data_IF_786232555698
#
_entry.id   IF_786232555698
#
_cell.length_a   1.000
_cell.length_b   1.000
_cell.length_c   1.000
_cell.angle_alpha   90.00
_cell.angle_beta   90.00
_cell.angle_gamma   90.00
#
_symmetry.space_group_name_H-M   'P 1'
#
loop_
_entity.id
_entity.type
_entity.pdbx_description
1 polymer ?
#
# COMPACT_ATOMS: atom_id res chain seq x y z
N UNK A 1 28.68 -46.90 -12.70
CA UNK A 1 28.15 -45.69 -13.77
C UNK A 1 26.82 -45.16 -13.63
N UNK A 2 27.15 -44.11 -13.73
CA UNK A 2 25.92 -43.06 -12.37
C UNK A 2 26.10 -42.06 -13.70
N UNK A 3 24.33 -41.38 -13.78
CA UNK A 3 23.45 -40.72 -14.63
C UNK A 3 24.06 -39.18 -14.38
N UNK A 4 24.45 -38.57 -14.97
CA UNK A 4 24.16 -37.04 -14.81
C UNK A 4 23.09 -36.66 -14.41
N UNK A 5 22.71 -36.17 -13.58
CA UNK A 5 20.59 -35.07 -13.28
C UNK A 5 20.73 -34.28 -14.57
N UNK A 6 19.86 -34.77 -15.36
CA UNK A 6 19.85 -33.81 -16.88
C UNK A 6 18.77 -32.71 -16.34
N UNK A 7 19.36 -31.32 -15.95
CA UNK A 7 19.08 -30.24 -15.48
C UNK A 7 18.02 -29.04 -16.41
N UNK A 8 17.03 -29.53 -16.62
CA UNK A 8 16.30 -28.43 -17.75
C UNK A 8 16.07 -27.13 -17.23
N UNK A 9 16.78 -25.68 -17.08
CA UNK A 9 15.99 -24.81 -16.14
C UNK A 9 15.60 -23.90 -17.83
N UNK A 10 14.12 -23.50 -17.03
CA UNK A 10 13.13 -22.84 -18.30
C UNK A 10 13.49 -21.11 -17.62
N UNK A 11 13.96 -20.73 -18.81
CA UNK A 11 14.36 -19.09 -18.00
C UNK A 11 13.26 -18.22 -18.92
N UNK A 12 12.08 -17.37 -18.74
CA UNK A 12 11.26 -16.45 -18.65
C UNK A 12 11.94 -14.79 -19.22
N UNK A 13 12.27 -13.84 -20.12
CA UNK A 13 12.75 -12.82 -20.32
C UNK A 13 11.41 -12.12 -20.34
N UNK A 14 11.27 -11.68 -19.01
CA UNK A 14 9.20 -10.96 -18.77
C UNK A 14 9.49 -9.83 -19.15
N UNK A 15 11.16 -9.09 -19.54
CA UNK A 15 10.81 -7.78 -20.09
C UNK A 15 10.36 -7.78 -21.90
N UNK A 16 11.01 -8.82 -22.54
CA UNK A 16 10.47 -9.00 -23.45
C UNK A 16 9.07 -9.65 -23.76
N UNK A 17 8.65 -9.99 -23.02
CA UNK A 17 6.91 -10.52 -23.16
C UNK A 17 6.37 -9.10 -22.93
N UNK A 18 6.94 -8.60 -22.24
CA UNK A 18 5.76 -7.38 -21.83
C UNK A 18 5.68 -6.09 -23.27
N UNK A 19 7.05 -6.48 -23.43
CA UNK A 19 6.84 -5.23 -24.51
C UNK A 19 5.98 -6.13 -26.43
N UNK A 20 5.85 -6.77 -26.39
CA UNK A 20 5.77 -7.84 -27.44
C UNK A 20 4.47 -8.23 -26.96
N UNK A 21 3.52 -8.20 -26.21
CA UNK A 21 1.86 -8.76 -25.78
C UNK A 21 1.04 -7.88 -26.64
N UNK A 22 0.63 -9.08 -27.77
CA UNK A 22 -0.57 -8.08 -28.21
C UNK A 22 -1.75 -8.10 -27.94
N UNK A 23 -1.62 -8.34 -26.61
CA UNK A 23 -3.26 -8.19 -25.66
C UNK A 23 -2.99 -6.24 -25.58
N UNK A 24 -4.01 -5.89 -25.91
CA UNK A 24 -4.10 -4.48 -25.18
C UNK A 24 -3.76 -4.14 -23.67
N UNK A 25 -2.67 -4.42 -23.48
CA UNK A 25 -2.27 -3.97 -21.87
C UNK A 25 -2.20 -1.94 -22.41
N UNK A 26 -3.60 -2.14 -22.66
CA UNK A 26 -4.02 -0.49 -21.73
C UNK A 26 -3.64 -1.14 -20.49
N UNK A 27 -2.83 -0.84 -19.61
CA UNK A 27 -2.92 -0.53 -18.19
C UNK A 27 -4.20 0.10 -17.84
N UNK A 28 -4.94 -0.96 -17.52
CA UNK A 28 -6.26 -0.39 -16.95
C UNK A 28 -5.74 0.60 -16.09
N UNK A 29 -6.27 1.82 -16.38
CA UNK A 29 -5.34 3.18 -15.03
C UNK A 29 -6.25 3.02 -13.91
N UNK A 30 -7.37 1.86 -14.05
CA UNK A 30 -7.85 1.48 -12.69
C UNK A 30 -6.88 -0.23 -12.24
N UNK A 31 -5.84 -0.52 -12.80
CA UNK A 31 -4.92 -0.72 -11.76
C UNK A 31 -4.21 0.27 -10.92
N UNK A 32 -4.94 1.01 -10.38
CA UNK A 32 -5.39 2.00 -9.68
C UNK A 32 -5.92 1.53 -8.55
N UNK A 33 -5.34 0.74 -7.77
CA UNK A 33 -5.50 0.04 -6.31
C UNK A 33 -5.42 1.69 -6.02
N UNK A 34 -6.59 2.35 -5.45
CA UNK A 34 -6.44 3.41 -4.25
C UNK A 34 -5.43 3.00 -3.37
N UNK A 35 -4.82 3.55 -3.60
CA UNK A 35 -3.68 3.92 -2.69
C UNK A 35 -3.97 4.30 -1.34
N UNK A 36 -4.17 3.66 -0.27
CA UNK A 36 -5.00 4.30 1.23
C UNK A 36 -3.30 4.57 1.97
N UNK A 37 -3.40 6.06 2.52
CA UNK A 37 -2.42 6.09 3.59
C UNK A 37 -2.72 6.04 4.99
N UNK A 38 -2.44 4.82 5.50
CA UNK A 38 -3.19 5.15 7.27
C UNK A 38 -2.29 6.29 8.07
N UNK A 39 -2.74 7.14 8.18
CA UNK A 39 -2.42 8.58 9.16
C UNK A 39 -2.84 8.25 10.70
N UNK A 40 -2.14 9.31 11.05
CA UNK A 40 -2.42 9.44 12.77
C UNK A 40 -2.72 10.70 12.77
N UNK A 41 -3.00 10.93 14.37
CA UNK A 41 -2.96 12.14 14.25
C UNK A 41 -3.51 12.65 16.14
N UNK A 42 -2.39 12.87 16.54
CA UNK A 42 -2.52 13.23 18.26
C UNK A 42 -1.03 12.77 18.39
N UNK A 43 -0.41 12.94 19.82
CA UNK A 43 1.31 13.07 20.09
C UNK A 43 1.20 11.29 20.63
N UNK A 44 1.38 10.64 19.83
CA UNK A 44 1.72 9.26 19.73
C UNK A 44 2.27 8.84 18.78
N UNK A 45 1.39 8.70 17.24
CA UNK A 45 1.57 8.31 15.79
C UNK A 45 0.69 7.07 15.69
N UNK A 46 0.26 6.50 16.95
CA UNK A 46 -0.35 5.18 16.64
C UNK A 46 -0.07 4.42 15.91
N UNK A 47 1.42 4.25 15.92
CA UNK A 47 1.91 3.39 15.19
C UNK A 47 1.32 1.49 15.20
N UNK A 48 1.10 0.93 16.15
CA UNK A 48 0.35 -0.19 15.99
C UNK A 48 -1.12 -0.05 15.49
N UNK A 49 -1.80 1.10 15.69
CA UNK A 49 -3.13 0.62 15.11
C UNK A 49 -3.22 1.14 13.94
N UNK A 50 -1.87 2.01 13.21
CA UNK A 50 -1.82 2.53 12.09
C UNK A 50 -1.51 1.01 11.35
N UNK A 51 -0.68 0.16 11.89
CA UNK A 51 -0.21 -1.12 11.45
C UNK A 51 -1.04 -2.02 11.32
N UNK A 52 -1.99 -2.25 12.47
CA UNK A 52 -3.01 -3.32 12.46
C UNK A 52 -4.51 -2.68 10.86
N UNK A 53 -4.40 -1.65 11.10
CA UNK A 53 -5.64 -1.23 10.29
C UNK A 53 -4.87 -1.65 8.70
N UNK A 54 -3.62 -1.25 8.93
CA UNK A 54 -2.85 -1.83 7.26
C UNK A 54 -2.76 -2.74 7.06
N UNK A 55 -2.86 -3.62 8.06
CA UNK A 55 -3.04 -5.11 7.66
C UNK A 55 -4.30 -5.59 7.36
N UNK A 56 -5.19 -5.49 8.16
CA UNK A 56 -6.69 -5.24 7.70
C UNK A 56 -6.73 -5.13 6.09
N UNK A 57 -6.35 -3.92 6.09
CA UNK A 57 -7.05 -3.44 3.63
C UNK A 57 -5.98 -4.40 3.42
N UNK A 58 -5.46 -4.77 3.36
CA UNK A 58 -4.53 -5.75 2.68
C UNK A 58 -5.04 -7.10 2.76
N UNK A 59 -5.43 -7.62 3.92
CA UNK A 59 -6.47 -8.81 4.24
C UNK A 59 -7.82 -8.94 3.17
N UNK A 60 -8.10 -7.35 2.92
CA UNK A 60 -9.08 -6.88 2.35
C UNK A 60 -9.00 -6.73 1.09
N UNK A 61 -7.84 -6.97 0.49
CA UNK A 61 -7.17 -6.39 -1.17
C UNK A 61 -7.18 -5.09 -1.38
N UNK A 62 -7.23 -4.44 -0.51
CA UNK A 62 -7.09 -2.79 -0.50
C UNK A 62 -4.90 -2.59 -0.70
N UNK A 63 -4.71 -1.74 -1.36
CA UNK A 63 -3.10 -1.52 -1.10
C UNK A 63 -3.09 -0.06 -0.21
N UNK A 64 -2.29 -0.13 0.93
CA UNK A 64 -2.77 0.60 1.90
C UNK A 64 -1.11 0.82 2.21
N UNK A 65 -0.94 1.74 2.77
CA UNK A 65 0.25 2.42 3.22
C UNK A 65 0.68 2.84 4.42
N UNK A 66 1.35 3.42 5.56
CA UNK A 66 1.97 4.40 6.33
C UNK A 66 3.06 4.49 6.45
N UNK A 67 3.28 5.98 7.06
CA UNK A 67 4.86 6.27 6.75
C UNK A 67 5.65 5.55 7.68
N UNK A 68 6.91 5.43 7.55
CA UNK A 68 7.26 4.48 8.29
C UNK A 68 8.49 4.87 9.85
N UNK A 69 7.34 6.18 10.16
CA UNK A 69 7.97 6.85 11.37
C UNK A 69 7.01 6.51 12.46
N UNK A 70 7.84 6.24 13.61
CA UNK A 70 6.92 6.35 14.86
C UNK A 70 5.44 7.25 14.86
N UNK A 71 6.38 8.52 15.49
CA UNK A 71 5.37 10.00 15.60
C UNK A 71 5.34 10.53 14.33
N UNK A 72 5.26 10.64 13.63
CA UNK A 72 4.70 11.36 11.80
C UNK A 72 3.46 12.56 12.44
N UNK A 73 4.44 13.57 11.66
CA UNK A 73 3.32 14.96 12.13
C UNK A 73 2.19 14.72 10.83
N UNK A 74 1.47 15.40 11.14
CA UNK A 74 0.07 15.22 9.87
C UNK A 74 0.67 16.54 8.56
N UNK A 75 1.68 16.78 8.55
CA UNK A 75 1.99 17.94 7.48
C UNK A 75 3.35 16.52 6.85
N UNK A 76 3.81 15.82 7.32
CA UNK A 76 4.69 14.82 7.14
C UNK A 76 4.03 13.66 6.53
N UNK A 77 2.91 13.67 6.77
CA UNK A 77 1.98 12.58 5.79
C UNK A 77 1.09 12.49 5.05
N UNK A 78 0.79 14.29 4.93
CA UNK A 78 0.43 14.85 3.59
C UNK A 78 1.49 14.84 3.02
N UNK A 79 2.64 15.40 2.93
CA UNK A 79 3.61 14.81 2.05
C UNK A 79 3.84 13.94 1.40
N UNK A 80 4.25 12.76 2.10
CA UNK A 80 4.54 11.61 1.61
C UNK A 80 3.50 11.18 0.89
N UNK A 81 2.04 11.20 1.06
CA UNK A 81 0.83 10.83 0.33
C UNK A 81 0.80 11.69 -0.81
N UNK A 82 1.35 12.93 -1.28
CA UNK A 82 1.55 13.45 -2.24
C UNK A 82 3.03 13.39 -3.20
N UNK A 83 3.81 12.69 -2.35
CA UNK A 83 5.30 12.32 -2.74
C UNK A 83 5.31 11.22 -3.49
N UNK A 84 4.32 9.82 -3.17
CA UNK A 84 3.60 8.66 -3.67
C UNK A 84 2.44 8.64 -3.87
N UNK A 85 1.65 9.64 -4.79
CA UNK A 85 0.44 9.87 -5.36
C UNK A 85 -0.52 9.18 -4.76
N UNK A 86 -0.68 9.57 -3.55
CA UNK A 86 -1.80 8.87 -2.74
C UNK A 86 -2.88 9.72 -2.40
N UNK A 87 -3.91 9.08 -2.84
CA UNK A 87 -5.21 10.07 -3.19
C UNK A 87 -6.06 9.43 -1.61
N UNK A 88 -6.26 8.53 -1.08
CA UNK A 88 -6.70 8.79 -0.31
C UNK A 88 -5.95 8.27 1.69
N UNK A 89 -6.41 9.07 2.15
CA UNK A 89 -5.92 9.40 3.57
C UNK A 89 -6.90 8.80 4.76
N UNK A 90 -6.77 8.01 5.48
CA UNK A 90 -7.43 7.19 6.33
C UNK A 90 -7.07 7.86 8.33
N UNK A 91 -7.48 8.98 8.82
CA UNK A 91 -6.81 9.55 9.66
C UNK A 91 -7.53 9.06 11.08
N UNK A 92 -6.59 8.54 11.52
CA UNK A 92 -7.29 7.97 13.43
C UNK A 92 -6.71 8.99 14.10
N UNK A 93 -7.48 8.90 14.89
CA UNK A 93 -7.55 9.89 16.09
C UNK A 93 -6.89 8.49 17.71
N UNK A 94 -6.76 8.94 18.64
CA UNK A 94 -7.09 7.58 19.74
C UNK A 94 -8.29 8.35 20.50
N UNK A 95 -8.94 9.20 20.84
CA UNK A 95 -10.54 9.36 21.06
C UNK A 95 -11.32 8.34 19.82
N UNK A 96 -10.89 8.48 18.43
CA UNK A 96 -12.05 7.89 17.11
C UNK A 96 -11.59 6.21 17.50
N UNK A 97 -10.64 5.76 17.61
CA UNK A 97 -10.17 4.39 17.73
C UNK A 97 -10.86 3.42 19.19
N UNK A 98 -10.56 4.95 20.32
CA UNK A 98 -10.97 3.89 21.45
C UNK A 98 -12.66 3.44 22.09
N UNK A 99 -13.47 4.94 21.21
CA UNK A 99 -14.62 5.55 21.62
C UNK A 99 -15.88 5.02 20.53
N UNK A 100 -15.26 4.20 19.40
CA UNK A 100 -16.50 3.62 18.44
C UNK A 100 -16.00 3.49 17.34
N UNK A 101 -14.61 2.57 16.97
CA UNK A 101 -14.05 2.00 16.11
C UNK A 101 -14.12 2.35 14.74
N UNK A 102 -14.19 3.96 14.76
CA UNK A 102 -14.36 4.53 13.85
C UNK A 102 -12.91 5.49 13.57
N UNK A 103 -13.04 5.59 12.07
CA UNK A 103 -11.49 5.99 11.03
C UNK A 103 -12.15 7.34 10.11
N UNK A 104 -11.78 8.26 10.35
CA UNK A 104 -12.10 9.31 9.57
C UNK A 104 -10.88 9.12 7.93
N UNK A 105 -11.83 9.10 6.89
CA UNK A 105 -11.51 9.10 5.92
C UNK A 105 -11.15 10.60 5.33
N UNK A 106 -10.52 10.94 4.43
CA UNK A 106 -10.01 12.15 3.54
C UNK A 106 -9.50 11.67 2.29
N UNK A 107 -10.08 12.36 1.13
CA UNK A 107 -9.91 12.10 0.17
C UNK A 107 -8.74 13.10 -0.86
N UNK A 108 -7.61 13.50 -1.02
CA UNK A 108 -7.21 14.46 -1.62
C UNK A 108 -6.90 14.29 -2.98
N UNK A 109 -7.45 15.59 -3.89
CA UNK A 109 -7.94 15.83 -4.95
C UNK A 109 -6.72 16.20 -5.78
#
# INVERSE_FOLDING_TARGET
KGNLPTGMGTSLALETIIQNCPVDFKPNRNEASISILVCSRGGGGLLVERMELVAELWQENFKAEFVPVPDPSLTEQYEYANEHDIKCLVIITDASFSLADSVKVRYVL
#
